data_IF_440703156787
#
_entry.id   IF_440703156787
#
_cell.length_a   1.000
_cell.length_b   1.000
_cell.length_c   1.000
_cell.angle_alpha   90.00
_cell.angle_beta   90.00
_cell.angle_gamma   90.00
#
_symmetry.space_group_name_H-M   'P 1'
#
loop_
_entity.id
_entity.type
_entity.pdbx_description
1 polymer ?
#
# COMPACT_ATOMS: atom_id res chain seq x y z
N UNK A 1 4.64 -8.02 -4.74
CA UNK A 1 4.21 -9.03 -4.45
C UNK A 1 3.65 -9.89 -5.71
N UNK A 2 4.90 -10.60 -6.57
CA UNK A 2 4.42 -10.90 -7.57
C UNK A 2 4.97 -12.87 -7.38
N UNK A 3 5.51 -13.14 -6.48
CA UNK A 3 5.81 -14.42 -6.36
C UNK A 3 4.78 -15.28 -4.71
N UNK A 4 3.57 -15.64 -5.70
CA UNK A 4 2.90 -16.35 -4.11
C UNK A 4 3.06 -17.57 -3.49
N UNK A 5 3.69 -18.16 -4.25
CA UNK A 5 4.75 -19.49 -3.61
C UNK A 5 5.45 -19.42 -2.50
N UNK A 6 6.39 -18.42 -2.67
CA UNK A 6 7.23 -17.78 -1.34
C UNK A 6 6.49 -17.27 -0.68
N UNK A 7 5.39 -16.77 -0.58
CA UNK A 7 4.66 -15.70 0.39
C UNK A 7 3.71 -16.91 0.98
N UNK A 8 3.22 -18.16 0.24
CA UNK A 8 2.68 -18.95 0.59
C UNK A 8 2.98 -20.08 1.66
N UNK A 9 4.16 -20.31 1.19
CA UNK A 9 5.30 -21.04 2.14
C UNK A 9 5.56 -20.06 3.01
N UNK A 10 5.50 -19.18 3.33
CA UNK A 10 6.04 -18.56 4.35
C UNK A 10 5.33 -18.03 5.39
N UNK A 11 4.43 -18.41 5.16
CA UNK A 11 2.98 -18.23 5.94
C UNK A 11 2.61 -19.63 6.82
N UNK A 12 2.76 -20.79 5.91
CA UNK A 12 2.57 -21.82 6.18
C UNK A 12 3.52 -22.15 7.47
N UNK A 13 5.08 -21.87 6.57
CA UNK A 13 6.10 -22.03 7.56
C UNK A 13 5.89 -21.04 9.29
N UNK A 14 5.18 -20.25 8.90
CA UNK A 14 5.02 -19.32 10.31
C UNK A 14 3.59 -20.31 11.12
N UNK A 15 3.11 -21.05 10.71
CA UNK A 15 2.40 -21.96 11.15
C UNK A 15 0.73 -20.85 11.25
N UNK A 16 0.45 -19.68 10.11
CA UNK A 16 -0.47 -18.96 9.95
C UNK A 16 -1.04 -19.27 8.80
N UNK A 17 -2.39 -18.26 9.03
CA UNK A 17 -3.31 -18.41 7.97
C UNK A 17 -3.52 -17.24 7.76
N UNK A 18 -3.76 -17.17 6.07
CA UNK A 18 -3.97 -16.08 5.33
C UNK A 18 -5.71 -15.89 5.12
N UNK A 19 -6.14 -14.81 5.51
CA UNK A 19 -7.55 -14.18 5.84
C UNK A 19 -7.95 -12.98 5.12
N UNK A 20 -6.98 -12.19 4.62
CA UNK A 20 -7.49 -11.27 3.73
C UNK A 20 -6.03 -10.81 3.05
N UNK A 21 -6.39 -9.68 1.57
CA UNK A 21 -5.15 -9.52 1.38
C UNK A 21 -5.79 -7.82 1.19
N UNK A 22 -4.52 -7.42 1.49
CA UNK A 22 -4.26 -5.44 1.40
C UNK A 22 -3.60 -5.22 0.33
N UNK A 23 -4.13 -4.51 -1.11
CA UNK A 23 -3.47 -3.78 -1.79
C UNK A 23 -3.29 -2.13 -1.62
N UNK A 24 -2.12 -1.62 -1.78
CA UNK A 24 -1.88 -0.46 -1.80
C UNK A 24 -1.94 0.12 -2.89
N UNK A 25 -1.55 -0.29 -4.13
CA UNK A 25 -1.76 0.02 -5.29
C UNK A 25 -1.93 -0.54 -6.34
N UNK A 26 -2.38 -0.48 -7.19
CA UNK A 26 -2.45 -1.38 -8.35
C UNK A 26 -1.00 -1.91 -9.27
N UNK A 27 0.06 -1.12 -9.04
CA UNK A 27 0.76 -1.42 -10.56
C UNK A 27 1.51 -3.17 -9.54
N UNK A 28 1.89 -4.19 -11.15
CA UNK A 28 2.07 -4.92 -11.20
C UNK A 28 2.79 -5.76 -10.27
N UNK A 29 3.89 -5.40 -9.95
CA UNK A 29 4.89 -6.23 -9.02
C UNK A 29 4.19 -5.71 -7.59
N UNK A 30 3.17 -5.30 -7.34
CA UNK A 30 1.92 -5.81 -5.92
C UNK A 30 0.87 -6.26 -6.03
N UNK A 31 0.53 -6.53 -7.20
CA UNK A 31 -0.88 -7.16 -7.51
C UNK A 31 -0.45 -8.84 -8.24
N UNK A 32 0.29 -8.95 -8.61
CA UNK A 32 0.95 -10.11 -9.65
C UNK A 32 0.79 -11.31 -9.10
N UNK A 33 0.32 -11.65 -8.07
CA UNK A 33 0.61 -13.02 -7.38
C UNK A 33 -0.44 -13.05 -6.32
N UNK A 34 -1.24 -12.12 -6.73
CA UNK A 34 -2.66 -12.24 -5.87
C UNK A 34 -3.79 -13.05 -6.30
N UNK A 35 -4.07 -13.62 -7.99
CA UNK A 35 -4.27 -14.72 -8.27
C UNK A 35 -3.96 -16.28 -7.86
N UNK A 36 -2.44 -16.28 -7.66
CA UNK A 36 -1.95 -17.22 -7.10
C UNK A 36 -2.29 -17.48 -5.53
N UNK A 37 -2.26 -16.31 -4.71
CA UNK A 37 -2.28 -16.46 -3.60
C UNK A 37 -4.15 -17.29 -3.35
N UNK A 38 -4.77 -16.43 -3.94
CA UNK A 38 -6.11 -17.12 -3.90
C UNK A 38 -6.50 -18.41 -4.59
N UNK A 39 -5.93 -19.00 -5.25
CA UNK A 39 -6.03 -20.24 -5.48
C UNK A 39 -6.02 -21.01 -4.09
N UNK A 40 -4.40 -20.86 -3.51
CA UNK A 40 -4.46 -21.68 -2.41
C UNK A 40 -5.08 -21.11 -0.55
N UNK A 41 -5.41 -19.85 -1.37
CA UNK A 41 -6.96 -19.87 0.25
C UNK A 41 -7.86 -18.90 -0.49
N UNK A 42 -8.75 -19.93 -1.00
CA UNK A 42 -10.26 -19.28 -2.04
C UNK A 42 -10.77 -18.76 -0.82
N UNK A 43 -11.84 -17.34 -1.15
CA UNK A 43 -12.68 -16.83 -0.95
C UNK A 43 -12.03 -15.70 0.62
N UNK A 44 -11.09 -15.78 0.56
CA UNK A 44 -10.29 -14.24 1.23
C UNK A 44 -10.57 -13.09 0.91
N UNK A 45 -11.32 -12.45 1.37
CA UNK A 45 -10.94 -10.64 0.92
C UNK A 45 -10.27 -10.22 0.67
N UNK A 46 -10.07 -9.48 -0.29
CA UNK A 46 -9.03 -8.67 -1.40
C UNK A 46 -9.20 -7.33 -1.46
N UNK A 47 -9.24 -6.13 -0.53
CA UNK A 47 -9.17 -5.16 0.20
C UNK A 47 -8.23 -4.16 -1.28
N UNK A 48 -9.04 -3.09 -1.45
CA UNK A 48 -8.34 -2.20 -2.67
C UNK A 48 -9.00 -0.75 -2.99
N UNK A 49 -8.33 -0.29 -3.24
CA UNK A 49 -8.85 1.09 -3.81
C UNK A 49 -9.69 1.26 -4.84
N UNK A 50 -11.03 1.96 -4.63
CA UNK A 50 -11.74 2.09 -5.83
C UNK A 50 -11.27 2.72 -7.35
N UNK A 51 -9.96 3.36 -7.43
CA UNK A 51 -9.54 3.97 -8.32
C UNK A 51 -8.65 3.03 -8.70
N UNK A 52 -7.92 1.91 -7.93
CA UNK A 52 -7.45 0.72 -8.74
C UNK A 52 -7.61 -0.39 -9.20
N UNK A 53 -9.38 -0.63 -9.18
CA UNK A 53 -9.79 -1.18 -9.74
C UNK A 53 -10.05 -1.86 -10.74
N UNK A 54 -10.35 -0.20 -11.37
CA UNK A 54 -10.88 -0.22 -13.14
C UNK A 54 -9.82 0.87 -13.48
N UNK A 55 -8.63 0.96 -13.26
CA UNK A 55 -7.94 2.00 -14.23
C UNK A 55 -7.87 1.62 -15.24
N UNK A 56 -8.75 2.37 -16.70
CA UNK A 56 -8.22 1.88 -17.95
C UNK A 56 -7.38 2.79 -18.53
N UNK A 57 -6.90 4.16 -18.00
CA UNK A 57 -5.83 4.85 -18.69
C UNK A 57 -4.54 4.83 -18.73
N UNK A 58 -4.18 3.57 -17.78
CA UNK A 58 -3.00 2.62 -17.01
C UNK A 58 -1.46 2.31 -18.15
N UNK A 59 -1.96 2.21 -19.21
CA UNK A 59 -0.89 1.57 -19.90
C UNK A 59 -0.51 0.27 -19.25
N UNK A 60 1.11 -0.12 -19.61
CA UNK A 60 1.78 -1.33 -19.77
C UNK A 60 2.15 -1.71 -18.53
N UNK A 61 2.01 -0.70 -17.27
CA UNK A 61 2.41 -0.60 -15.25
C UNK A 61 1.40 -0.62 -14.54
N UNK A 62 0.15 -1.15 -15.04
CA UNK A 62 -1.11 -1.22 -14.04
C UNK A 62 -1.27 -2.61 -14.49
N UNK A 63 -1.38 -3.81 -13.89
CA UNK A 63 -2.01 -5.25 -14.04
C UNK A 63 -3.05 -5.04 -13.63
N UNK A 64 -4.24 -4.53 -13.30
CA UNK A 64 -5.37 -4.49 -13.02
C UNK A 64 -5.51 -5.89 -12.33
N UNK A 65 -6.07 -5.69 -11.35
CA UNK A 65 -6.37 -7.12 -10.43
C UNK A 65 -7.72 -7.82 -11.40
N UNK A 66 -7.40 -8.94 -12.64
CA UNK A 66 -7.96 -9.46 -13.04
C UNK A 66 -9.11 -9.85 -12.55
N UNK A 67 -10.54 -10.44 -13.34
CA UNK A 67 -11.80 -10.95 -12.41
C UNK A 67 -11.46 -11.21 -11.42
N UNK A 68 -11.64 -10.88 -9.74
CA UNK A 68 -10.83 -11.56 -8.36
C UNK A 68 -12.85 -11.62 -7.77
N UNK A 69 -12.95 -12.58 -7.43
CA UNK A 69 -14.07 -12.83 -6.28
C UNK A 69 -13.94 -12.29 -5.39
N UNK A 70 -14.75 -11.40 -4.69
CA UNK A 70 -14.97 -11.01 -3.23
C UNK A 70 -13.52 -9.82 -3.15
N UNK A 71 -13.82 -9.16 -4.13
CA UNK A 71 -12.79 -7.47 -3.65
C UNK A 71 -13.91 -6.33 -3.47
N UNK A 72 -13.22 -5.69 -2.43
CA UNK A 72 -13.71 -4.92 -1.18
C UNK A 72 -13.12 -3.52 -1.70
N UNK A 73 -13.70 -3.01 -2.13
CA UNK A 73 -13.01 -1.00 -2.75
C UNK A 73 -13.02 -0.57 -0.89
N UNK A 74 -11.89 0.22 -0.76
CA UNK A 74 -11.83 0.98 0.47
C UNK A 74 -11.59 2.42 -0.39
N UNK A 75 -11.57 3.38 0.97
CA UNK A 75 -11.48 4.86 0.65
C UNK A 75 -11.20 5.48 1.81
N UNK A 76 -10.85 7.03 2.26
CA UNK A 76 -10.45 7.57 3.05
C UNK A 76 -11.17 7.56 4.24
N UNK A 77 -10.42 6.80 5.40
CA UNK A 77 -11.52 6.81 6.31
C UNK A 77 -11.92 5.44 7.19
N UNK A 78 -11.63 4.91 6.48
CA UNK A 78 -12.40 3.17 6.50
C UNK A 78 -11.58 2.48 6.82
N UNK A 79 -12.61 1.51 7.91
CA UNK A 79 -11.67 0.70 8.91
C UNK A 79 -11.85 -1.07 8.75
N UNK A 80 -10.79 -1.48 8.46
CA UNK A 80 -10.88 -2.87 7.92
C UNK A 80 -10.65 -3.45 9.53
N UNK A 81 -11.66 -4.76 9.92
CA UNK A 81 -11.43 -5.44 11.16
C UNK A 81 -10.50 -6.53 10.93
N UNK A 82 -9.22 -6.28 12.03
CA UNK A 82 -8.25 -7.64 11.93
C UNK A 82 -8.37 -8.41 12.94
N UNK A 83 -9.54 -9.42 13.25
CA UNK A 83 -9.25 -10.03 14.18
C UNK A 83 -9.39 -9.00 16.07
N UNK A 84 -10.33 -7.80 15.71
CA UNK A 84 -10.44 -7.11 16.75
C UNK A 84 -9.75 -5.88 16.82
N UNK A 85 -8.10 -6.03 15.50
CA UNK A 85 -7.45 -4.82 15.88
C UNK A 85 -8.10 -3.99 14.32
N UNK A 86 -8.24 -2.91 14.62
CA UNK A 86 -8.75 -2.16 13.18
C UNK A 86 -7.53 -1.61 12.43
N UNK A 87 -7.45 -1.71 11.17
CA UNK A 87 -6.84 -1.42 10.13
C UNK A 87 -7.48 -0.05 9.51
N UNK A 88 -6.70 0.85 9.74
CA UNK A 88 -7.46 2.25 9.15
C UNK A 88 -6.74 2.69 7.90
N UNK A 89 -7.15 2.86 6.81
CA UNK A 89 -7.34 3.27 5.67
C UNK A 89 -6.97 4.88 5.40
N UNK A 90 -5.99 4.88 5.15
CA UNK A 90 -4.94 6.44 4.67
C UNK A 90 -4.91 6.54 3.38
N UNK A 91 -6.33 7.42 2.48
CA UNK A 91 -5.70 7.63 0.88
C UNK A 91 -4.31 8.28 0.98
N UNK A 92 -3.56 7.93 0.35
CA UNK A 92 -2.04 8.71 0.01
C UNK A 92 -1.72 8.90 -1.74
N UNK A 93 -2.39 9.47 -2.34
CA UNK A 93 -2.22 9.24 -3.73
C UNK A 93 -0.75 10.38 -4.47
N UNK A 94 -0.90 10.04 -5.37
CA UNK A 94 0.66 10.68 -5.70
C UNK A 94 1.51 9.93 -6.62
N UNK A 95 1.85 8.74 -6.23
CA UNK A 95 2.83 7.77 -6.87
C UNK A 95 1.31 6.74 -7.76
N UNK A 96 -0.14 6.48 -7.48
CA UNK A 96 -0.43 6.18 -8.03
C UNK A 96 -2.69 7.20 -7.39
N UNK A 97 -3.29 6.72 -8.74
CA UNK A 97 -4.33 7.88 -7.86
C UNK A 97 -5.15 7.29 -6.78
N UNK A 98 -4.75 6.29 -6.84
CA UNK A 98 -5.63 5.08 -5.59
C UNK A 98 -4.70 4.30 -4.58
N UNK A 99 -3.43 5.22 -4.46
CA UNK A 99 -2.76 4.79 -3.18
C UNK A 99 -3.04 4.59 -1.81
N UNK A 100 -3.20 4.09 -1.28
CA UNK A 100 -3.57 4.25 0.44
C UNK A 100 -2.17 3.57 1.35
N UNK A 101 -2.41 4.43 2.66
CA UNK A 101 -1.63 3.91 3.73
C UNK A 101 -2.44 2.94 4.40
N UNK A 102 -1.94 1.81 4.30
CA UNK A 102 -2.70 0.86 6.06
C UNK A 102 -2.16 1.18 7.20
N UNK A 103 -2.74 1.67 8.45
CA UNK A 103 -2.28 1.77 9.63
C UNK A 103 -2.50 1.01 10.72
N UNK A 104 -1.78 0.15 11.13
CA UNK A 104 -2.03 -0.73 11.95
C UNK A 104 -1.56 -0.43 13.71
N UNK A 105 -2.32 0.22 14.79
CA UNK A 105 -1.42 0.73 15.65
C UNK A 105 -0.32 1.51 15.81
N UNK A 106 0.84 1.26 15.63
CA UNK A 106 1.58 1.96 15.43
C UNK A 106 2.74 1.76 14.18
N UNK A 107 2.21 0.99 13.24
CA UNK A 107 2.71 0.41 11.77
C UNK A 107 2.37 1.03 10.43
N UNK A 108 2.81 1.64 9.48
CA UNK A 108 2.33 1.79 8.62
C UNK A 108 3.10 1.38 7.30
N UNK A 109 1.85 0.65 6.45
CA UNK A 109 2.19 -0.09 5.00
C UNK A 109 1.77 1.19 3.97
N UNK A 110 2.96 1.91 3.85
CA UNK A 110 2.46 3.05 2.96
C UNK A 110 3.02 2.43 1.49
N UNK A 111 2.59 1.26 1.07
CA UNK A 111 3.28 0.98 -0.41
C UNK A 111 4.46 1.74 -0.95
N UNK A 112 4.22 2.17 -2.28
CA UNK A 112 4.87 3.02 -3.02
C UNK A 112 4.64 4.86 -2.75
N UNK A 113 4.52 5.49 -1.40
CA UNK A 113 4.32 6.46 -0.77
C UNK A 113 5.37 7.39 -0.46
N UNK A 114 5.97 6.48 1.13
CA UNK A 114 7.19 6.96 1.08
C UNK A 114 8.12 5.98 1.63
N UNK A 115 9.49 6.19 1.41
CA UNK A 115 10.46 4.99 1.04
C UNK A 115 11.61 6.02 2.16
N UNK A 116 12.62 5.01 2.33
CA UNK A 116 13.58 5.32 3.37
C UNK A 116 14.47 6.56 2.75
N UNK A 117 14.61 7.71 3.05
CA UNK A 117 14.90 8.90 2.37
C UNK A 117 14.38 9.42 1.32
N UNK A 118 13.64 8.42 0.61
CA UNK A 118 12.79 9.12 -0.64
C UNK A 118 11.33 8.67 -0.72
N UNK A 119 10.45 8.70 -2.05
CA UNK A 119 9.38 8.19 -1.92
C UNK A 119 9.32 7.57 -3.26
N UNK A 120 7.73 7.52 -3.55
CA UNK A 120 7.86 6.53 -4.94
C UNK A 120 7.39 8.17 -5.43
N UNK A 121 8.07 6.91 -6.88
CA UNK A 121 8.04 8.15 -8.46
C UNK A 121 6.30 8.34 -8.84
N UNK A 122 6.64 9.46 -9.23
CA UNK A 122 5.30 10.34 -10.07
C UNK A 122 4.86 10.49 -11.19
N UNK A 123 6.19 9.96 -11.84
CA UNK A 123 5.97 9.96 -13.72
C UNK A 123 5.57 8.98 -14.54
N UNK A 124 4.84 7.92 -13.56
CA UNK A 124 3.84 6.87 -14.30
C UNK A 124 2.55 7.57 -14.67
N UNK A 125 1.68 6.97 -15.55
CA UNK A 125 -0.21 7.73 -15.87
C UNK A 125 -0.48 7.25 -14.35
N UNK A 126 -1.49 8.56 -14.55
CA UNK A 126 -1.64 8.72 -13.22
C UNK A 126 -0.69 9.13 -12.01
N UNK A 127 0.15 9.37 -11.95
CA UNK A 127 1.01 9.88 -11.10
C UNK A 127 1.29 11.44 -10.81
N UNK A 128 1.02 12.14 -9.88
CA UNK A 128 1.25 13.50 -9.31
C UNK A 128 2.42 14.28 -8.28
N UNK A 129 3.09 14.59 -8.76
CA UNK A 129 4.42 15.09 -7.54
C UNK A 129 3.79 15.82 -6.87
N UNK A 130 2.53 16.96 -7.22
CA UNK A 130 1.87 17.86 -6.03
C UNK A 130 1.29 17.08 -5.04
N UNK A 131 0.57 15.73 -5.41
CA UNK A 131 -0.19 14.79 -4.42
C UNK A 131 0.81 14.13 -3.59
N UNK A 132 1.86 13.39 -4.46
CA UNK A 132 2.81 12.76 -3.22
C UNK A 132 3.32 13.65 -2.32
N UNK A 133 3.63 14.90 -2.52
CA UNK A 133 4.19 15.85 -1.57
C UNK A 133 2.95 16.04 -0.47
N UNK A 134 1.96 16.59 -0.98
CA UNK A 134 0.52 16.09 -0.22
C UNK A 134 0.36 14.97 0.99
N UNK A 135 0.57 14.00 0.38
CA UNK A 135 0.27 12.65 1.12
C UNK A 135 2.01 12.80 2.03
N UNK A 136 2.67 12.74 1.31
CA UNK A 136 4.06 12.92 2.58
C UNK A 136 3.73 13.76 4.03
N UNK A 137 3.65 15.09 3.26
CA UNK A 137 2.64 15.90 4.90
C UNK A 137 2.13 15.22 5.71
N UNK A 138 1.23 15.05 5.37
CA UNK A 138 0.41 13.92 5.88
C UNK A 138 0.55 12.99 6.69
N UNK A 139 1.52 12.30 6.34
CA UNK A 139 2.13 11.18 7.06
C UNK A 139 2.79 11.50 8.38
N UNK A 140 3.89 12.49 7.43
CA UNK A 140 5.04 12.55 8.53
C UNK A 140 4.22 13.59 9.72
N UNK A 141 3.05 13.80 9.46
CA UNK A 141 1.93 14.85 10.74
C UNK A 141 1.05 14.22 11.36
N UNK A 142 1.60 12.65 11.52
CA UNK A 142 0.84 11.94 12.19
C UNK A 142 1.64 11.70 13.33
N UNK A 143 0.39 11.90 14.91
CA UNK A 143 1.43 11.50 16.02
C UNK A 143 2.35 10.21 16.46
N UNK A 144 3.62 10.32 17.22
CA UNK A 144 4.16 9.53 17.31
C UNK A 144 5.33 9.03 16.37
N UNK A 145 6.24 8.22 16.78
CA UNK A 145 7.29 7.49 15.76
C UNK A 145 6.75 6.34 15.34
N UNK A 146 6.04 6.47 14.45
CA UNK A 146 5.63 4.80 13.50
C UNK A 146 6.78 4.35 13.27
N UNK A 147 6.57 2.66 12.65
CA UNK A 147 7.23 2.05 12.27
C UNK A 147 6.71 2.14 9.95
N UNK A 148 7.72 2.67 9.37
CA UNK A 148 7.27 2.49 8.40
C UNK A 148 7.54 1.09 7.50
N UNK A 149 6.80 0.76 7.06
CA UNK A 149 6.47 -0.61 5.63
C UNK A 149 6.69 -0.27 4.91
N UNK A 150 7.21 0.21 3.60
CA UNK A 150 7.32 0.66 2.24
C UNK A 150 6.97 -1.03 1.27
N UNK A 151 6.45 -0.30 -0.13
CA UNK A 151 6.54 -1.75 -0.94
C UNK A 151 8.03 -1.82 -1.70
N UNK A 152 8.78 -1.05 -1.59
CA UNK A 152 9.95 -1.25 -2.18
C UNK A 152 11.28 -0.69 -0.63
N UNK A 153 12.48 -1.04 -0.69
CA UNK A 153 13.60 -0.47 -0.04
C UNK A 153 13.52 -0.90 1.57
N UNK A 154 14.14 -0.03 2.43
CA UNK A 154 14.60 -0.98 3.94
C UNK A 154 12.98 -0.43 4.86
N UNK A 155 12.77 -0.86 5.62
CA UNK A 155 11.69 -0.32 6.85
C UNK A 155 12.38 0.67 7.48
N UNK A 156 11.90 2.08 7.68
CA UNK A 156 12.29 2.82 8.41
C UNK A 156 11.33 3.39 9.67
N UNK A 157 11.24 4.85 10.13
CA UNK A 157 10.74 4.91 11.15
C UNK A 157 10.00 6.50 11.04
N UNK A 158 9.23 7.74 11.01
CA UNK A 158 8.16 8.42 10.56
C UNK A 158 9.52 9.50 11.40
N UNK A 159 10.21 9.41 12.29
CA UNK A 159 11.11 10.52 12.95
C UNK A 159 12.32 10.66 11.84
N UNK A 160 12.89 8.96 11.48
CA UNK A 160 14.23 9.28 10.35
C UNK A 160 13.48 10.26 9.40
N UNK A 161 12.20 10.08 8.79
CA UNK A 161 12.16 10.51 7.60
C UNK A 161 11.86 12.42 7.84
N UNK A 162 11.04 12.13 8.75
CA UNK A 162 11.14 13.24 9.90
C UNK A 162 11.96 14.11 9.55
N UNK A 163 13.39 13.81 9.98
CA UNK A 163 15.00 14.31 10.01
C UNK A 163 15.94 14.52 8.87
N UNK A 164 15.46 13.32 8.26
CA UNK A 164 16.53 13.15 6.48
C UNK A 164 16.17 13.33 5.80
N UNK A 165 14.62 12.98 5.24
CA UNK A 165 14.18 12.44 4.17
C UNK A 165 14.04 13.92 2.99
N UNK A 166 14.79 14.21 2.18
CA UNK A 166 14.79 15.47 1.28
C UNK A 166 13.10 15.72 0.93
N UNK A 167 12.51 14.57 0.14
CA UNK A 167 10.91 15.17 -0.20
C UNK A 167 10.35 15.48 0.69
N UNK A 168 10.27 14.96 2.14
CA UNK A 168 9.67 15.79 3.46
C UNK A 168 10.04 16.89 3.31
N UNK A 169 10.82 16.97 3.37
CA UNK A 169 11.25 18.56 3.81
C UNK A 169 10.91 19.47 2.54
N UNK A 170 10.67 19.21 1.14
CA UNK A 170 9.81 19.58 0.13
C UNK A 170 8.66 19.86 0.77
N UNK A 171 7.92 18.56 1.08
CA UNK A 171 6.50 18.64 1.44
C UNK A 171 6.46 19.65 2.67
N UNK A 172 6.84 19.71 3.14
CA UNK A 172 6.71 21.07 4.24
C UNK A 172 7.05 22.55 4.38
N UNK A 173 7.66 22.98 3.52
CA UNK A 173 7.69 24.05 2.76
C UNK A 173 6.35 24.90 2.20
#
# INVERSE_FOLDING_TARGET
GDQPDDIDQEIRKAGLTLTMILITHGHFDHVLGVPGLLKKWPGIPVYVHEKEVNWTGAGDQYMLLGPVDNIHTVKEGDTIDFGGTPIEVLHTPGHSPGSVTYRVGDVLFCGDTLFAGSCGRTDFTGGSYGQILQSLKRLVSLEGNLRVCPGHESTTSLDAERAGNPFVRDALR
#
